data_IF_366995814027
#
_entry.id   IF_366995814027
#
_cell.length_a   1.000
_cell.length_b   1.000
_cell.length_c   1.000
_cell.angle_alpha   90.00
_cell.angle_beta   90.00
_cell.angle_gamma   90.00
#
_symmetry.space_group_name_H-M   'P 1'
#
loop_
_entity.id
_entity.type
_entity.pdbx_description
1 polymer ?
#
# COMPACT_ATOMS: atom_id res chain seq x y z
N UNK A 1 -20.73 -6.46 -9.20
CA UNK A 1 -20.38 -6.05 -7.89
C UNK A 1 -19.63 -4.56 -7.77
N UNK A 2 -20.05 -3.92 -6.91
CA UNK A 2 -19.19 -2.44 -6.77
C UNK A 2 -17.75 -2.80 -6.74
N UNK A 3 -17.12 -1.40 -6.52
CA UNK A 3 -15.52 -1.64 -6.51
C UNK A 3 -15.03 -1.80 -5.25
N UNK A 4 -13.88 -2.83 -4.76
CA UNK A 4 -13.04 -3.20 -3.87
C UNK A 4 -11.97 -3.00 -3.66
N UNK A 5 -11.68 -2.18 -2.45
CA UNK A 5 -10.60 -2.54 -2.19
C UNK A 5 -9.94 -3.97 -1.18
N UNK A 6 -8.99 -3.94 -1.77
CA UNK A 6 -8.68 -5.40 -0.95
C UNK A 6 -7.46 -5.19 -0.35
N UNK A 7 -7.04 -6.22 0.60
CA UNK A 7 -6.13 -5.83 2.04
C UNK A 7 -5.84 -8.08 2.42
N UNK A 8 -4.86 -7.86 2.68
CA UNK A 8 -3.81 -9.07 3.01
C UNK A 8 -4.30 -9.41 4.51
N UNK A 9 -5.09 -10.45 5.14
CA UNK A 9 -5.28 -10.99 6.16
C UNK A 9 -3.99 -11.68 6.82
N UNK A 10 -3.57 -11.03 7.89
CA UNK A 10 -1.92 -12.01 8.87
C UNK A 10 -2.11 -13.31 9.72
N UNK A 11 -1.55 -13.83 10.04
CA UNK A 11 -1.57 -14.95 10.80
C UNK A 11 -2.27 -16.46 10.52
N UNK A 12 -2.23 -16.86 11.92
CA UNK A 12 -3.16 -18.63 11.62
C UNK A 12 -4.78 -17.89 11.21
N UNK A 13 -5.18 -18.82 11.11
CA UNK A 13 -7.03 -18.79 10.91
C UNK A 13 -7.93 -18.71 11.55
N UNK A 14 -7.86 -18.43 12.90
CA UNK A 14 -8.22 -17.90 14.12
C UNK A 14 -7.68 -16.29 14.43
N UNK A 15 -6.86 -16.26 14.44
CA UNK A 15 -6.13 -14.76 14.46
C UNK A 15 -6.88 -13.66 13.09
N UNK A 16 -6.93 -14.16 11.82
CA UNK A 16 -7.32 -13.61 10.65
C UNK A 16 -8.96 -13.57 11.19
N UNK A 17 -9.81 -14.44 12.17
CA UNK A 17 -11.26 -14.63 12.25
C UNK A 17 -11.39 -13.36 13.18
N UNK A 18 -10.54 -13.15 14.55
CA UNK A 18 -10.46 -12.24 15.31
C UNK A 18 -10.38 -10.75 14.77
N UNK A 19 -9.39 -10.75 13.64
CA UNK A 19 -8.82 -9.42 13.45
C UNK A 19 -10.07 -9.10 12.39
N UNK A 20 -10.68 -9.80 11.62
CA UNK A 20 -11.73 -9.10 10.88
C UNK A 20 -13.09 -9.32 11.77
N UNK A 21 -13.16 -9.75 13.05
CA UNK A 21 -14.61 -9.67 14.20
C UNK A 21 -13.89 -7.55 14.74
N UNK A 22 -12.76 -7.82 15.57
CA UNK A 22 -12.38 -6.73 15.40
C UNK A 22 -12.44 -5.28 14.72
N UNK A 23 -12.51 -5.55 13.65
CA UNK A 23 -12.75 -4.73 12.35
C UNK A 23 -13.94 -4.14 12.31
N UNK A 24 -15.40 -5.46 12.30
CA UNK A 24 -16.05 -5.48 12.51
C UNK A 24 -16.83 -4.59 13.42
N UNK A 25 -16.39 -4.84 14.65
CA UNK A 25 -17.08 -4.19 16.13
C UNK A 25 -16.58 -2.70 15.93
N UNK A 26 -15.98 -2.71 15.35
CA UNK A 26 -15.93 -0.57 14.87
C UNK A 26 -16.38 -0.26 13.90
N UNK A 27 -16.92 -1.13 13.59
CA UNK A 27 -17.97 -0.58 12.41
C UNK A 27 -17.23 -0.25 10.83
N UNK A 28 -16.30 -1.46 11.02
CA UNK A 28 -15.91 -1.47 9.01
C UNK A 28 -16.93 -2.91 8.67
N UNK A 29 -17.14 -2.55 7.21
CA UNK A 29 -17.69 -3.64 6.31
C UNK A 29 -17.13 -4.52 5.85
N UNK A 30 -16.40 -5.62 6.05
CA UNK A 30 -15.45 -6.39 5.79
C UNK A 30 -15.87 -7.43 5.08
N UNK A 31 -15.89 -7.80 4.10
CA UNK A 31 -15.81 -8.67 3.18
C UNK A 31 -14.76 -9.75 3.02
N UNK A 32 -15.01 -11.35 3.03
CA UNK A 32 -14.12 -11.73 2.82
C UNK A 32 -14.06 -12.45 1.06
N UNK A 33 -12.96 -12.81 0.21
CA UNK A 33 -12.75 -13.21 -0.81
C UNK A 33 -13.65 -14.32 -0.78
N UNK A 34 -14.18 -15.57 -1.68
CA UNK A 34 -14.34 -16.75 -1.43
C UNK A 34 -13.59 -17.75 -1.93
N UNK A 35 -12.34 -17.59 -2.19
CA UNK A 35 -11.55 -18.29 -3.03
C UNK A 35 -9.88 -18.42 -2.26
N UNK A 36 -9.83 -16.98 -1.81
CA UNK A 36 -7.97 -17.13 -1.08
C UNK A 36 -8.34 -16.64 0.28
N UNK A 37 -8.05 -17.30 1.53
CA UNK A 37 -9.00 -17.00 2.25
C UNK A 37 -8.17 -16.00 2.99
N UNK A 38 -6.95 -15.20 2.35
CA UNK A 38 -6.25 -14.36 3.37
C UNK A 38 -6.82 -13.20 2.90
N UNK A 39 -7.25 -13.28 1.38
CA UNK A 39 -8.18 -11.77 1.03
C UNK A 39 -9.43 -11.21 1.53
N UNK A 40 -9.47 -10.20 2.21
CA UNK A 40 -10.49 -9.57 2.55
C UNK A 40 -10.74 -8.25 2.05
N UNK A 41 -11.52 -7.32 1.88
CA UNK A 41 -12.16 -6.19 1.26
C UNK A 41 -13.18 -5.67 1.96
N UNK A 42 -12.74 -4.06 1.48
CA UNK A 42 -13.91 -2.76 1.82
C UNK A 42 -14.58 -2.73 0.78
N UNK A 43 -15.72 -2.76 0.74
CA UNK A 43 -16.66 -2.41 -0.82
C UNK A 43 -16.43 -0.39 -0.28
N UNK A 44 -16.16 -0.31 -1.76
CA UNK A 44 -15.94 1.36 -2.24
C UNK A 44 -17.01 1.94 -2.60
N UNK A 45 -17.60 3.24 -1.67
CA UNK A 45 -18.81 4.09 -2.33
C UNK A 45 -17.38 5.29 -3.26
N UNK A 46 -18.46 5.23 -4.48
CA UNK A 46 -17.32 6.67 -5.65
C UNK A 46 -18.27 7.32 -5.30
N UNK A 47 -17.86 8.83 -4.42
CA UNK A 47 -18.83 10.11 -4.87
C UNK A 47 -18.31 11.01 -5.00
N UNK A 48 -18.99 12.35 -5.67
CA UNK A 48 -18.47 13.46 -6.69
C UNK A 48 -18.25 14.40 -5.43
N UNK A 49 -16.59 14.33 -6.25
CA UNK A 49 -16.31 15.64 -5.25
C UNK A 49 -16.32 17.08 -5.77
N UNK A 50 -17.19 18.03 -4.87
CA UNK A 50 -17.75 19.24 -5.20
C UNK A 50 -16.41 20.42 -4.91
N UNK A 51 -16.58 21.68 -5.52
CA UNK A 51 -15.51 22.57 -6.07
C UNK A 51 -15.82 23.56 -4.83
N UNK A 52 -14.76 23.66 -3.55
CA UNK A 52 -15.47 24.37 -2.48
C UNK A 52 -14.21 24.91 -3.02
N UNK A 53 -14.29 26.30 -2.12
CA UNK A 53 -12.64 27.10 -1.57
C UNK A 53 -11.33 27.07 -2.50
N UNK A 54 -10.70 27.54 -2.15
CA UNK A 54 -9.17 27.27 -2.92
C UNK A 54 -8.46 25.97 -3.50
N UNK A 55 -8.35 25.88 -5.03
CA UNK A 55 -7.75 24.95 -5.14
C UNK A 55 -6.80 24.33 -5.12
N UNK A 56 -6.43 23.52 -4.80
CA UNK A 56 -4.51 23.20 -4.39
C UNK A 56 -4.72 22.10 -5.23
N UNK A 57 -3.48 22.31 -6.13
CA UNK A 57 -2.83 21.28 -7.13
C UNK A 57 -1.93 20.30 -6.49
N UNK A 58 -2.04 19.04 -6.52
CA UNK A 58 -0.93 18.01 -5.88
C UNK A 58 -0.79 17.50 -7.17
N UNK A 59 0.26 16.77 -6.71
CA UNK A 59 1.40 15.82 -7.71
C UNK A 59 0.38 14.66 -7.99
N UNK A 60 0.66 13.50 -8.68
CA UNK A 60 -0.13 12.88 -9.21
C UNK A 60 0.04 11.51 -8.21
N UNK A 61 0.54 11.32 -7.14
CA UNK A 61 1.12 10.66 -5.64
C UNK A 61 0.11 10.81 -4.75
N UNK A 62 0.33 12.33 -4.31
CA UNK A 62 -0.47 12.98 -3.54
C UNK A 62 -1.87 13.05 -3.97
N UNK A 63 -2.34 13.19 -5.18
CA UNK A 63 -3.99 13.31 -5.80
C UNK A 63 -4.81 12.17 -5.62
N UNK A 64 -3.38 10.92 -5.99
CA UNK A 64 -4.22 9.63 -6.00
C UNK A 64 -4.08 9.37 -4.43
N UNK A 65 -3.46 9.37 -3.67
CA UNK A 65 -3.76 9.18 -2.23
C UNK A 65 -4.55 9.83 -1.25
N UNK A 66 -5.21 11.05 -1.91
CA UNK A 66 -6.23 11.80 -1.72
C UNK A 66 -7.36 11.11 -1.95
N UNK A 67 -7.61 10.99 -3.36
CA UNK A 67 -8.57 10.83 -3.93
C UNK A 67 -9.34 9.04 -3.12
N UNK A 68 -8.26 7.97 -2.30
CA UNK A 68 -8.53 7.17 -1.52
C UNK A 68 -8.60 7.88 0.24
N UNK A 69 -8.67 8.84 0.21
CA UNK A 69 -9.06 9.45 1.88
C UNK A 69 -7.96 10.07 2.66
N UNK A 70 -6.81 9.72 2.15
CA UNK A 70 -5.59 10.35 2.72
C UNK A 70 -5.42 11.51 2.76
N UNK A 71 -4.89 12.81 4.00
CA UNK A 71 -4.80 13.77 3.95
C UNK A 71 -3.43 14.15 2.97
N UNK A 72 -3.78 15.49 2.35
CA UNK A 72 -2.79 16.00 1.66
C UNK A 72 -1.53 16.99 2.35
N UNK A 73 -0.10 15.89 1.94
CA UNK A 73 1.16 16.82 2.89
C UNK A 73 1.60 17.35 2.23
N UNK A 74 2.10 18.64 2.65
CA UNK A 74 2.93 19.63 2.33
C UNK A 74 4.11 19.21 1.23
N UNK A 75 4.26 18.25 1.46
CA UNK A 75 5.46 17.57 0.26
C UNK A 75 4.96 17.22 -1.24
N UNK A 76 3.09 16.79 -1.26
CA UNK A 76 3.02 16.70 -2.46
C UNK A 76 2.33 17.98 -3.14
N UNK A 77 2.20 19.15 -2.69
CA UNK A 77 1.48 20.09 -3.35
C UNK A 77 2.31 21.04 -4.21
N UNK A 78 1.99 21.26 -5.47
CA UNK A 78 2.61 22.11 -6.51
C UNK A 78 2.45 23.34 -6.63
N UNK A 79 0.88 23.42 -6.15
CA UNK A 79 0.32 24.91 -6.30
C UNK A 79 -0.79 25.37 -5.51
N UNK A 80 -0.55 26.25 -4.22
CA UNK A 80 -1.90 26.50 -3.61
C UNK A 80 -1.87 27.99 -2.77
N UNK A 81 -2.06 28.87 -4.69
CA UNK A 81 -1.84 30.24 -4.62
C UNK A 81 -2.94 31.13 -3.92
N UNK A 82 -2.65 32.40 -2.25
CA UNK A 82 -3.98 32.57 -1.78
C UNK A 82 -4.31 31.42 -0.53
N UNK A 83 -3.97 30.12 -0.70
CA UNK A 83 -4.55 29.12 0.76
C UNK A 83 -3.94 29.70 2.15
N UNK A 84 -5.41 30.14 3.01
CA UNK A 84 -4.34 30.16 4.39
C UNK A 84 -5.12 29.36 5.26
N UNK A 85 -4.19 29.13 5.97
CA UNK A 85 -4.99 28.17 7.35
C UNK A 85 -6.14 28.04 8.13
N UNK A 86 -7.20 27.62 7.75
CA UNK A 86 -8.77 27.40 8.61
C UNK A 86 -9.41 27.32 6.98
N UNK A 87 -8.95 28.35 5.77
CA UNK A 87 -9.80 28.25 4.54
C UNK A 87 -10.27 26.69 4.51
N UNK A 88 -11.58 26.72 3.12
CA UNK A 88 -11.81 25.36 2.95
C UNK A 88 -10.87 25.71 1.20
N UNK A 89 -10.92 24.14 0.97
CA UNK A 89 -9.62 23.96 -0.01
C UNK A 89 -10.36 22.58 -0.93
N UNK A 90 -9.92 22.57 -1.93
CA UNK A 90 -9.89 21.42 -2.91
C UNK A 90 -8.61 20.99 -3.67
N UNK A 91 -8.69 19.81 -3.66
CA UNK A 91 -7.55 19.14 -4.47
C UNK A 91 -7.72 18.52 -5.65
N UNK A 92 -7.08 18.70 -6.22
CA UNK A 92 -6.98 18.77 -7.94
C UNK A 92 -5.45 17.81 -8.18
N UNK A 93 -5.93 16.77 -9.43
CA UNK A 93 -4.43 16.63 -9.99
C UNK A 93 -4.08 17.42 -10.61
N UNK A 94 -3.07 17.42 -11.95
CA UNK A 94 -2.45 18.05 -12.77
C UNK A 94 -3.18 18.32 -14.23
N UNK A 95 -4.12 17.36 -14.14
CA UNK A 95 -5.18 17.64 -15.16
C UNK A 95 -6.80 18.03 -14.95
N UNK A 96 -6.33 18.97 -13.66
CA UNK A 96 -8.34 19.55 -13.33
C UNK A 96 -8.92 18.58 -12.53
N UNK A 97 -8.62 17.64 -12.76
CA UNK A 97 -10.00 16.35 -11.75
C UNK A 97 -9.83 16.41 -10.18
N UNK A 98 -10.96 16.76 -9.76
CA UNK A 98 -11.29 16.78 -8.36
C UNK A 98 -10.87 15.58 -7.39
N UNK A 99 -10.04 15.22 -6.81
CA UNK A 99 -9.64 14.18 -5.84
C UNK A 99 -10.36 14.63 -4.26
N UNK A 100 -10.30 15.41 -3.79
CA UNK A 100 -11.30 15.43 -2.56
C UNK A 100 -10.96 16.82 -2.30
N UNK A 101 -11.86 17.31 -0.78
CA UNK A 101 -11.99 18.68 -0.42
C UNK A 101 -11.65 18.34 1.38
N UNK A 102 -11.59 19.56 1.91
CA UNK A 102 -11.42 19.68 2.81
C UNK A 102 -10.79 21.07 3.60
N UNK A 103 -9.70 20.88 4.82
CA UNK A 103 -9.99 22.32 5.37
C UNK A 103 -8.33 22.34 5.32
N UNK A 104 -7.72 23.69 5.03
CA UNK A 104 -6.21 23.66 5.32
C UNK A 104 -5.97 23.82 6.60
N UNK A 105 -4.82 23.51 6.64
CA UNK A 105 -4.03 23.04 7.93
C UNK A 105 -2.89 24.21 8.21
N UNK A 106 -2.38 24.28 6.47
CA UNK A 106 -1.22 25.38 6.68
C UNK A 106 -1.66 26.09 5.31
N UNK A 107 -1.00 27.30 5.42
CA UNK A 107 -0.83 28.14 4.38
C UNK A 107 0.40 28.37 3.44
N UNK A 108 0.06 29.13 2.50
CA UNK A 108 0.96 28.72 1.04
C UNK A 108 2.45 28.83 1.77
N UNK A 109 2.76 30.05 2.21
CA UNK A 109 4.51 30.26 2.88
C UNK A 109 4.64 29.00 3.42
N UNK A 110 3.74 28.23 4.52
CA UNK A 110 4.49 28.03 5.18
C UNK A 110 4.47 26.04 4.55
N UNK A 111 3.37 25.72 3.69
CA UNK A 111 3.86 25.01 2.37
C UNK A 111 5.03 24.63 1.82
N UNK A 112 5.04 25.90 1.37
CA UNK A 112 6.15 25.54 0.07
C UNK A 112 7.76 26.23 0.87
N UNK A 113 7.88 26.41 2.00
CA UNK A 113 8.79 26.80 2.59
C UNK A 113 9.43 25.75 3.33
N UNK A 114 8.64 25.30 4.15
CA UNK A 114 8.96 23.96 5.38
C UNK A 114 8.69 22.70 4.79
N UNK A 115 8.34 22.21 3.66
CA UNK A 115 7.46 20.87 2.88
C UNK A 115 7.40 20.01 4.13
N UNK A 116 6.90 19.97 5.08
CA UNK A 116 6.43 19.33 6.19
C UNK A 116 4.79 19.39 7.02
N UNK A 117 4.78 18.51 7.42
CA UNK A 117 3.18 18.41 8.01
C UNK A 117 1.93 17.84 6.74
N UNK A 118 0.40 18.34 7.28
CA UNK A 118 -0.32 18.43 6.76
C UNK A 118 -0.73 19.75 5.73
N UNK A 119 -0.72 19.94 4.83
CA UNK A 119 -1.52 20.94 4.12
C UNK A 119 -2.77 20.95 4.34
N UNK A 120 -3.39 19.96 3.92
CA UNK A 120 -5.02 20.09 3.69
C UNK A 120 -5.58 18.61 4.37
N UNK A 121 -6.33 19.15 5.74
CA UNK A 121 -7.19 17.66 6.08
C UNK A 121 -8.52 17.72 4.97
N UNK A 122 -8.64 15.92 4.56
CA UNK A 122 -9.58 16.17 3.61
C UNK A 122 -10.38 15.46 4.64
N UNK A 123 -11.88 16.08 4.21
CA UNK A 123 -12.95 15.79 4.91
C UNK A 123 -14.07 14.87 4.39
N UNK A 124 -13.72 15.37 3.05
CA UNK A 124 -14.40 14.48 1.72
C UNK A 124 -13.55 14.15 0.30
N UNK A 125 -13.56 12.67 0.22
CA UNK A 125 -12.35 12.14 -0.95
C UNK A 125 -13.63 11.46 -1.97
N UNK A 126 -12.88 11.25 -3.53
CA UNK A 126 -14.20 10.66 -4.34
C UNK A 126 -14.04 9.42 -3.78
N UNK A 127 -13.48 8.81 -3.32
CA UNK A 127 -13.02 7.13 -2.61
C UNK A 127 -12.99 7.26 -0.79
N UNK A 128 -14.34 7.01 -0.63
CA UNK A 128 -13.96 6.76 0.97
C UNK A 128 -13.42 5.58 1.19
N UNK A 129 -11.99 5.92 1.73
CA UNK A 129 -11.51 4.76 2.46
C UNK A 129 -11.07 4.45 3.54
N UNK A 130 -11.64 3.96 4.55
CA UNK A 130 -10.37 4.15 5.83
C UNK A 130 -9.13 4.03 5.93
N UNK A 131 -8.67 5.09 6.68
CA UNK A 131 -7.11 4.92 7.14
C UNK A 131 -6.39 3.66 8.22
N UNK A 132 -6.84 2.74 6.85
CA UNK A 132 -6.05 1.26 7.39
C UNK A 132 -4.64 1.41 7.58
N UNK A 133 -3.80 2.10 6.96
CA UNK A 133 -1.95 2.08 7.11
C UNK A 133 -2.13 2.60 8.83
N UNK A 134 -2.48 3.03 9.16
CA UNK A 134 -2.86 4.09 10.54
C UNK A 134 -3.36 3.46 11.65
N UNK A 135 -4.07 2.44 11.28
CA UNK A 135 -5.04 1.10 12.48
C UNK A 135 -3.95 0.43 13.03
N UNK A 136 -4.01 0.25 14.26
CA UNK A 136 -2.98 -0.55 15.15
C UNK A 136 -3.75 -2.03 14.47
N UNK A 137 -4.50 -2.61 13.76
CA UNK A 137 -4.18 -3.58 12.76
C UNK A 137 -2.90 -3.43 11.61
N UNK A 138 -2.55 -2.72 11.17
CA UNK A 138 -1.67 -2.66 10.34
C UNK A 138 -0.54 -2.51 10.95
N UNK A 139 0.02 -1.08 12.06
CA UNK A 139 1.29 -1.36 12.81
C UNK A 139 1.25 -2.75 13.37
N UNK A 140 0.68 -3.71 13.79
CA UNK A 140 0.41 -5.26 14.65
C UNK A 140 1.13 -6.07 13.46
N UNK A 141 0.60 -5.36 12.33
CA UNK A 141 1.41 -6.66 11.23
C UNK A 141 -0.12 -7.48 10.96
N UNK A 142 -0.84 -7.28 11.32
CA UNK A 142 -2.31 -8.55 11.51
C UNK A 142 -3.07 -8.25 9.85
N UNK A 143 -2.85 -6.98 9.49
CA UNK A 143 -3.16 -6.52 7.93
C UNK A 143 -2.29 -6.24 6.92
N UNK A 144 -2.08 -6.28 5.73
CA UNK A 144 -1.25 -5.87 5.13
C UNK A 144 -2.22 -5.35 3.41
N UNK A 145 -1.73 -4.03 3.09
CA UNK A 145 -2.23 -3.35 2.22
C UNK A 145 -1.87 -3.83 0.84
N UNK A 146 -2.74 -4.84 0.08
CA UNK A 146 -2.06 -5.56 -0.67
C UNK A 146 -3.12 -6.12 -1.96
N UNK A 147 -2.96 -5.86 -3.14
CA UNK A 147 -4.30 -6.06 -3.85
C UNK A 147 -4.13 -7.35 -4.52
N UNK A 148 -5.27 -7.72 -5.34
CA UNK A 148 -5.75 -9.10 -4.96
C UNK A 148 -5.26 -9.50 -5.75
N UNK A 149 -5.30 -9.23 -7.43
CA UNK A 149 -4.23 -9.83 -8.50
C UNK A 149 -2.80 -9.95 -7.13
N UNK A 150 -2.15 -9.51 -6.61
CA UNK A 150 -1.06 -9.68 -6.02
C UNK A 150 -1.24 -11.08 -5.35
N UNK A 151 -2.14 -11.07 -4.17
CA UNK A 151 -2.33 -12.12 -3.48
C UNK A 151 -2.41 -13.50 -4.27
N UNK A 152 -3.46 -13.29 -5.25
CA UNK A 152 -3.87 -14.58 -6.22
C UNK A 152 -2.00 -14.80 -7.32
N UNK A 153 -1.40 -14.06 -7.40
CA UNK A 153 0.21 -14.41 -7.51
C UNK A 153 0.79 -15.57 -6.64
N UNK A 154 0.73 -14.83 -5.41
CA UNK A 154 1.07 -15.53 -4.39
C UNK A 154 0.69 -16.86 -4.29
N UNK A 155 -0.73 -17.01 -4.24
CA UNK A 155 -1.15 -18.18 -4.17
C UNK A 155 -0.82 -19.12 -5.52
N UNK A 156 -1.01 -18.81 -6.63
CA UNK A 156 -0.66 -19.44 -7.93
C UNK A 156 0.80 -19.96 -7.80
N UNK A 157 1.26 -19.74 -7.19
CA UNK A 157 2.99 -19.78 -6.92
C UNK A 157 3.12 -21.52 -5.96
N UNK A 158 2.22 -21.10 -4.93
CA UNK A 158 1.72 -22.49 -3.97
C UNK A 158 3.37 -22.61 -3.42
N UNK A 159 3.86 -22.06 -2.06
CA UNK A 159 4.77 -21.99 -1.33
C UNK A 159 5.06 -23.52 -0.38
N UNK A 160 5.90 -24.34 -0.32
CA UNK A 160 5.69 -25.35 0.19
C UNK A 160 6.61 -24.62 2.08
N UNK A 161 6.18 -24.98 2.76
CA UNK A 161 7.35 -25.74 3.95
C UNK A 161 9.19 -25.34 3.88
N UNK A 162 9.45 -26.86 2.84
CA UNK A 162 10.47 -26.59 2.72
C UNK A 162 11.53 -25.99 1.52
N UNK A 163 10.65 -25.68 0.52
CA UNK A 163 10.99 -24.45 -0.47
C UNK A 163 11.91 -23.18 -0.29
N UNK A 164 13.22 -23.65 -1.50
CA UNK A 164 13.94 -22.40 -1.27
C UNK A 164 12.97 -21.91 -2.38
N UNK A 165 12.70 -20.32 -2.21
CA UNK A 165 12.06 -19.43 -3.04
C UNK A 165 12.68 -18.12 -3.20
N UNK A 166 13.17 -17.84 -4.78
CA UNK A 166 13.71 -16.89 -5.03
C UNK A 166 12.77 -15.62 -5.65
N UNK A 167 12.45 -14.32 -5.20
CA UNK A 167 12.11 -13.20 -5.63
C UNK A 167 13.31 -12.54 -6.31
N UNK A 168 13.00 -12.00 -7.21
CA UNK A 168 14.16 -11.32 -8.16
C UNK A 168 14.06 -9.28 -7.86
N UNK A 169 12.79 -9.73 -7.31
CA UNK A 169 12.62 -7.89 -7.21
C UNK A 169 11.72 -7.69 -6.20
N UNK A 170 11.92 -7.62 -4.91
CA UNK A 170 11.59 -8.05 -3.86
C UNK A 170 11.06 -6.70 -2.92
N UNK A 171 11.71 -5.25 -3.24
CA UNK A 171 11.05 -4.38 -2.38
C UNK A 171 9.90 -3.84 -3.09
N UNK A 172 8.71 -3.70 -1.97
CA UNK A 172 8.60 -3.36 -1.03
C UNK A 172 8.58 -4.20 -0.17
N UNK A 173 7.97 -5.81 -0.35
CA UNK A 173 8.03 -7.42 0.00
C UNK A 173 6.70 -7.62 0.45
N UNK A 174 6.02 -6.96 -0.45
CA UNK A 174 4.70 -7.10 -0.18
C UNK A 174 4.03 -8.30 -0.45
N UNK A 175 5.08 -9.33 -1.73
CA UNK A 175 4.44 -10.22 -2.16
C UNK A 175 5.43 -11.30 -1.17
N UNK A 176 6.82 -11.03 -1.30
CA UNK A 176 7.93 -11.79 -0.38
C UNK A 176 6.99 -12.37 1.20
N UNK A 177 6.37 -11.06 1.72
CA UNK A 177 5.89 -11.72 3.08
C UNK A 177 4.70 -12.38 2.84
N UNK A 178 4.17 -12.31 1.82
CA UNK A 178 2.66 -13.77 1.94
C UNK A 178 3.45 -15.17 1.71
N UNK A 179 4.39 -15.09 0.61
CA UNK A 179 5.25 -16.09 0.95
C UNK A 179 5.65 -16.97 2.02
N UNK A 180 6.50 -15.85 2.95
CA UNK A 180 6.84 -16.63 4.68
C UNK A 180 5.24 -16.64 5.10
N UNK A 181 4.48 -16.20 4.60
CA UNK A 181 3.29 -16.65 5.59
C UNK A 181 2.25 -17.65 4.88
N UNK A 182 2.41 -17.88 3.79
CA UNK A 182 1.51 -19.20 3.18
C UNK A 182 2.42 -20.82 3.26
N UNK A 183 3.54 -20.51 3.78
CA UNK A 183 4.56 -21.08 3.79
C UNK A 183 4.70 -21.61 5.21
N UNK A 184 3.98 -21.00 6.22
CA UNK A 184 4.48 -20.54 7.41
C UNK A 184 5.66 -20.64 8.63
N UNK A 185 6.11 -19.61 7.65
CA UNK A 185 7.61 -19.09 7.24
C UNK A 185 8.34 -20.09 7.72
N UNK A 186 8.10 -21.15 6.79
CA UNK A 186 9.55 -22.62 7.28
C UNK A 186 10.29 -22.00 5.80
N UNK A 187 9.48 -21.63 4.31
CA UNK A 187 10.14 -21.97 3.22
C UNK A 187 11.24 -20.97 3.50
N UNK A 188 12.57 -20.99 2.42
CA UNK A 188 13.63 -19.75 3.01
C UNK A 188 13.13 -19.36 1.32
N UNK A 189 12.85 -17.90 1.82
CA UNK A 189 12.84 -16.66 0.57
C UNK A 189 13.91 -15.84 0.98
N UNK A 190 14.54 -16.03 -0.68
CA UNK A 190 16.08 -15.07 -1.06
C UNK A 190 15.15 -14.04 -1.78
N UNK A 191 15.16 -12.95 -1.34
CA UNK A 191 14.93 -11.68 -2.32
C UNK A 191 15.60 -10.69 -2.66
N UNK A 192 15.94 -10.01 -3.84
CA UNK A 192 17.16 -9.30 -5.20
C UNK A 192 16.23 -8.09 -4.86
N UNK A 193 16.76 -6.84 -4.87
CA UNK A 193 16.90 -5.88 -5.15
C UNK A 193 18.21 -5.14 -5.40
N UNK A 194 17.88 -3.87 -6.35
CA UNK A 194 19.38 -3.50 -6.90
C UNK A 194 19.81 -2.85 -5.98
N UNK A 195 19.35 -1.45 -4.75
CA UNK A 195 20.01 -0.80 -4.07
C UNK A 195 19.61 -1.34 -2.60
N UNK A 196 20.56 -0.76 -1.71
CA UNK A 196 20.59 -0.93 0.24
C UNK A 196 19.43 -0.71 0.22
N UNK A 197 19.21 0.94 -0.02
CA UNK A 197 17.82 1.68 0.36
C UNK A 197 16.41 0.78 0.22
N UNK A 198 16.45 -0.25 -0.87
CA UNK A 198 15.33 -0.73 -0.99
C UNK A 198 14.94 -1.74 -0.39
N UNK A 199 16.16 -2.59 0.08
CA UNK A 199 16.32 -4.05 0.78
C UNK A 199 16.32 -3.46 2.17
N UNK A 200 16.73 -2.57 3.17
CA UNK A 200 16.64 -1.87 4.13
C UNK A 200 14.91 -1.19 4.24
N UNK A 201 14.29 -0.75 3.58
CA UNK A 201 12.64 -0.84 3.30
C UNK A 201 12.23 -2.17 3.24
N UNK A 202 12.64 -3.05 2.66
CA UNK A 202 11.99 -4.47 2.66
C UNK A 202 11.86 -5.16 3.75
N UNK A 203 13.27 -4.92 4.39
CA UNK A 203 13.35 -5.82 5.64
C UNK A 203 12.29 -4.88 7.09
N UNK A 204 12.53 -3.92 7.34
CA UNK A 204 11.26 -3.21 7.87
C UNK A 204 10.04 -3.55 7.65
N UNK A 205 9.84 -3.87 6.34
CA UNK A 205 8.11 -4.80 5.76
C UNK A 205 8.13 -6.12 6.49
N UNK A 206 9.26 -6.62 6.57
CA UNK A 206 9.36 -7.93 6.56
C UNK A 206 9.45 -8.05 8.18
N UNK A 207 10.22 -7.82 8.78
CA UNK A 207 9.81 -7.47 10.54
C UNK A 207 8.66 -7.16 10.95
N UNK A 208 8.16 -5.93 10.55
CA UNK A 208 6.67 -6.08 10.75
C UNK A 208 5.33 -6.76 10.49
N UNK A 209 5.71 -7.62 9.42
CA UNK A 209 4.73 -8.50 9.17
C UNK A 209 5.21 -9.91 9.58
N UNK A 210 6.08 -10.21 10.90
CA UNK A 210 6.42 -10.94 11.38
C UNK A 210 6.95 -12.37 10.48
N UNK A 211 7.45 -12.21 9.41
CA UNK A 211 8.42 -13.03 8.42
C UNK A 211 9.98 -13.55 9.36
N UNK A 212 10.35 -14.61 9.05
CA UNK A 212 11.79 -14.98 9.84
C UNK A 212 12.44 -15.50 9.22
N UNK A 213 12.50 -16.81 7.95
CA UNK A 213 13.04 -17.27 6.98
C UNK A 213 13.39 -16.12 6.03
N UNK A 214 13.83 -15.72 5.71
CA UNK A 214 14.64 -14.59 4.69
C UNK A 214 15.86 -14.22 4.39
N UNK A 215 16.37 -13.94 3.42
CA UNK A 215 17.27 -13.29 2.81
C UNK A 215 17.20 -12.10 2.30
N UNK A 216 18.47 -10.94 2.10
CA UNK A 216 17.87 -9.77 1.43
C UNK A 216 19.01 -9.71 0.82
N UNK A 217 18.69 -9.23 -0.63
CA UNK A 217 20.39 -9.27 -1.18
C UNK A 217 20.31 -7.81 -2.18
N UNK A 218 20.89 -6.76 -1.71
CA UNK A 218 20.97 -5.78 -2.96
C UNK A 218 22.16 -6.19 -4.07
N UNK A 219 21.42 -6.17 -5.07
CA UNK A 219 22.33 -6.62 -6.35
C UNK A 219 21.39 -6.79 -7.38
N UNK A 220 21.97 -6.21 -8.44
CA UNK A 220 20.92 -6.80 -10.04
C UNK A 220 20.58 -8.14 -10.15
N UNK A 221 19.42 -8.20 -10.09
CA UNK A 221 19.15 -9.49 -10.46
C UNK A 221 19.23 -10.52 -11.83
N UNK A 222 19.11 -9.79 -12.42
CA UNK A 222 19.68 -10.27 -13.70
C UNK A 222 21.13 -10.94 -13.78
N UNK A 223 21.57 -10.54 -12.93
CA UNK A 223 23.18 -11.17 -12.60
C UNK A 223 22.91 -12.35 -11.36
N UNK A 224 21.66 -12.63 -10.67
CA UNK A 224 22.08 -13.35 -9.69
C UNK A 224 22.76 -14.96 -10.05
N UNK A 225 22.14 -15.19 -10.85
CA UNK A 225 22.45 -16.48 -11.30
C UNK A 225 23.95 -16.87 -11.36
N UNK A 226 24.47 -15.43 -12.25
CA UNK A 226 26.49 -15.92 -12.31
C UNK A 226 26.79 -15.55 -10.75
N UNK A 227 25.84 -14.80 -9.88
CA UNK A 227 27.12 -14.44 -8.81
C UNK A 227 27.01 -14.90 -7.98
N UNK A 228 25.44 -15.87 -7.35
CA UNK A 228 25.06 -16.59 -6.62
C UNK A 228 24.79 -18.08 -7.00
N UNK A 229 25.56 -19.04 -6.14
CA UNK A 229 24.94 -20.58 -6.30
C UNK A 229 24.05 -20.64 -5.51
N UNK A 230 22.90 -20.53 -6.21
CA UNK A 230 21.22 -20.82 -5.30
C UNK A 230 20.51 -21.59 -6.55
N UNK A 231 20.10 -22.71 -5.93
CA UNK A 231 18.57 -23.45 -6.07
C UNK A 231 17.51 -23.51 -5.71
N UNK A 232 16.74 -22.36 -6.38
CA UNK A 232 15.46 -22.50 -6.15
C UNK A 232 14.72 -23.69 -6.68
N UNK A 233 13.82 -23.76 -5.62
CA UNK A 233 12.50 -24.41 -5.87
C UNK A 233 11.32 -23.58 -6.66
N UNK A 234 11.42 -22.88 -6.42
CA UNK A 234 10.36 -21.28 -6.99
C UNK A 234 10.72 -20.46 -7.14
N UNK A 235 10.35 -19.64 -8.36
CA UNK A 235 10.42 -18.21 -8.95
C UNK A 235 9.87 -17.25 -8.52
N UNK A 236 9.99 -16.04 -8.34
CA UNK A 236 8.81 -15.05 -8.39
C UNK A 236 9.28 -14.01 -9.11
N UNK A 237 8.82 -13.47 -10.31
CA UNK A 237 9.34 -12.47 -11.36
C UNK A 237 8.40 -11.28 -11.16
N UNK A 238 8.94 -10.39 -10.33
CA UNK A 238 7.66 -8.63 -10.20
C UNK A 238 8.63 -8.07 -10.70
N UNK A 239 8.75 -7.83 -12.13
CA UNK A 239 9.58 -6.87 -12.81
C UNK A 239 9.20 -5.50 -12.66
N UNK A 240 10.05 -4.35 -12.71
CA UNK A 240 9.38 -3.14 -13.14
C UNK A 240 8.96 -3.55 -14.09
N UNK A 241 7.31 -2.73 -14.40
CA UNK A 241 6.64 -2.45 -15.26
C UNK A 241 6.02 -0.98 -15.62
N UNK A 242 5.35 -0.82 -16.34
CA UNK A 242 4.67 0.52 -17.18
C UNK A 242 3.35 0.65 -15.75
N UNK A 243 3.24 -0.41 -15.19
CA UNK A 243 1.72 0.14 -13.89
C UNK A 243 0.71 0.78 -14.48
N UNK A 244 0.49 0.27 -15.70
CA UNK A 244 -0.86 0.35 -16.67
C UNK A 244 -2.13 0.00 -16.08
N UNK A 245 -2.60 -0.95 -15.38
CA UNK A 245 -3.19 -1.93 -14.81
C UNK A 245 -2.93 -0.96 -13.21
N UNK A 246 -2.21 0.04 -13.02
CA UNK A 246 -2.42 0.41 -11.51
C UNK A 246 -3.71 1.64 -11.17
N UNK A 247 -4.60 0.98 -10.29
CA UNK A 247 -5.78 2.23 -10.12
C UNK A 247 -5.61 2.44 -8.76
N UNK A 248 -6.53 3.48 -8.17
CA UNK A 248 -7.13 4.45 -9.58
C UNK A 248 -5.66 5.27 -10.36
N UNK A 249 -6.30 5.74 -10.96
CA UNK A 249 -5.77 6.96 -12.43
C UNK A 249 -5.92 8.07 -12.55
N UNK A 250 -5.13 8.92 -12.35
CA UNK A 250 -5.65 10.37 -12.77
C UNK A 250 -4.81 10.71 -14.40
#
# INVERSE_FOLDING_TARGET
MGPRYHFRLNGPPCTKMETVESMRSEGFDIGLHKTIPEAAYLPVAEQTVTREGIPVLADRFAAEAVMQGAHLYSPGVKNCQGLRSGMKATVQDQNGVLVGSGIARQGETAILNYHQGIAVEILSSRFRLPPLRESRWYESGLIHLQSLPSMVACHVLDPMPEDVIVDLNCSPAGKMSYLCQLSDNRARVVGFDRNTRKTEKAREHLERLHCKNYQLIAHDSRYAHLDYTLRADKVLVDPPCTGLGVTPRL
#
